data_IF_837634827077
#
_entry.id   IF_837634827077
#
_cell.length_a   1.000
_cell.length_b   1.000
_cell.length_c   1.000
_cell.angle_alpha   90.00
_cell.angle_beta   90.00
_cell.angle_gamma   90.00
#
_symmetry.space_group_name_H-M   'P 1'
#
loop_
_entity.id
_entity.type
_entity.pdbx_description
1 polymer ?
#
# COMPACT_ATOMS: atom_id res chain seq x y z
N UNK A 1 -11.95 23.05 0.82
CA UNK A 1 -11.94 24.20 1.68
C UNK A 1 -12.37 22.72 2.72
N UNK A 2 -13.26 21.97 2.38
CA UNK A 2 -13.72 20.81 3.57
C UNK A 2 -12.67 20.31 4.88
N UNK A 3 -11.44 20.15 4.30
CA UNK A 3 -10.71 19.04 5.01
C UNK A 3 -9.28 20.36 5.91
N UNK A 4 -9.67 21.99 5.41
CA UNK A 4 -8.93 22.55 6.05
C UNK A 4 -9.17 22.73 7.23
N UNK A 5 -10.15 22.60 8.14
CA UNK A 5 -10.49 22.84 9.39
C UNK A 5 -10.93 21.75 10.13
N UNK A 6 -10.70 20.53 9.49
CA UNK A 6 -11.31 19.33 10.86
C UNK A 6 -9.83 18.68 11.03
N UNK A 7 -8.98 18.30 12.10
CA UNK A 7 -8.29 17.30 12.19
C UNK A 7 -8.46 15.96 12.30
N UNK A 8 -9.74 15.29 11.94
CA UNK A 8 -10.30 13.87 12.22
C UNK A 8 -11.20 13.87 10.67
N UNK A 9 -11.03 13.01 9.92
CA UNK A 9 -11.88 12.93 8.88
C UNK A 9 -11.91 11.11 8.83
N UNK A 10 -13.44 10.57 8.51
CA UNK A 10 -13.31 9.06 8.25
C UNK A 10 -14.52 8.21 7.01
N UNK A 11 -14.72 7.64 6.24
CA UNK A 11 -15.33 7.21 5.46
C UNK A 11 -14.91 6.54 4.14
N UNK A 12 -15.60 6.44 3.60
CA UNK A 12 -15.62 6.10 2.16
C UNK A 12 -15.93 7.19 1.29
N UNK A 13 -14.72 7.00 0.15
CA UNK A 13 -15.01 7.66 -0.85
C UNK A 13 -16.89 7.99 -1.69
N UNK A 14 -16.96 8.41 -3.05
CA UNK A 14 -18.51 8.52 -3.05
C UNK A 14 -18.31 7.30 -4.02
N UNK A 15 -17.34 7.43 -5.08
CA UNK A 15 -17.49 5.77 -5.55
C UNK A 15 -17.41 4.89 -5.26
N UNK A 16 -16.61 4.57 -3.69
CA UNK A 16 -16.64 3.46 -3.12
C UNK A 16 -15.38 3.04 -3.11
N UNK A 17 -14.15 3.81 -4.07
CA UNK A 17 -13.07 2.60 -4.07
C UNK A 17 -12.53 2.29 -2.75
N UNK A 18 -12.73 3.38 -2.30
CA UNK A 18 -11.38 3.52 -1.03
C UNK A 18 -11.91 3.79 -0.03
N UNK A 19 -11.62 3.63 1.34
CA UNK A 19 -11.86 3.75 3.02
C UNK A 19 -10.71 4.53 3.50
N UNK A 20 -11.23 5.72 4.24
CA UNK A 20 -10.15 6.40 5.13
C UNK A 20 -10.43 6.75 5.97
N UNK A 21 -9.26 6.88 7.20
CA UNK A 21 -9.37 7.07 8.90
C UNK A 21 -8.52 8.16 8.74
N UNK A 22 -8.49 9.42 8.84
CA UNK A 22 -6.93 10.25 8.75
C UNK A 22 -7.23 11.12 9.99
N UNK A 23 -6.21 11.14 10.71
CA UNK A 23 -5.79 12.40 11.33
C UNK A 23 -4.90 13.25 11.30
N UNK A 24 -5.62 14.46 10.80
CA UNK A 24 -4.73 15.29 10.23
C UNK A 24 -3.68 16.23 11.16
N UNK A 25 -3.57 15.65 12.62
CA UNK A 25 -3.01 16.64 13.17
C UNK A 25 -1.20 16.11 13.36
N UNK A 26 -1.37 15.34 12.29
CA UNK A 26 0.46 14.30 12.03
C UNK A 26 0.14 14.22 10.85
N UNK A 27 2.04 14.43 10.72
CA UNK A 27 2.42 14.95 9.28
C UNK A 27 2.44 13.48 8.47
N UNK A 28 2.14 12.23 9.07
CA UNK A 28 2.55 11.03 8.69
C UNK A 28 0.71 10.15 8.00
N UNK A 29 0.66 9.28 7.18
CA UNK A 29 -0.12 8.75 6.55
C UNK A 29 0.41 7.11 6.71
N UNK A 30 -0.73 6.45 6.65
CA UNK A 30 -0.28 5.25 6.47
C UNK A 30 -1.49 4.66 5.53
N UNK A 31 -1.12 3.60 4.20
CA UNK A 31 -1.54 3.07 3.20
C UNK A 31 -1.48 2.22 2.90
N UNK A 32 -2.44 1.02 2.29
CA UNK A 32 -2.56 -0.24 1.71
C UNK A 32 -3.59 -0.13 1.03
N UNK A 33 -3.10 0.06 -0.18
CA UNK A 33 -3.98 0.55 -1.89
C UNK A 33 -4.22 -0.99 -2.24
N UNK A 34 -3.89 -2.06 -1.84
CA UNK A 34 -4.09 -2.84 -2.76
C UNK A 34 -4.98 -4.54 -1.79
N UNK A 35 -5.13 -3.73 -0.68
CA UNK A 35 -5.91 -4.36 0.42
C UNK A 35 -7.29 -5.02 0.02
N UNK A 36 -7.86 -4.37 -0.88
CA UNK A 36 -9.27 -4.30 -1.24
C UNK A 36 -9.39 -5.76 -1.91
N UNK A 37 -10.77 -6.70 -2.29
CA UNK A 37 -11.20 -7.67 -2.90
C UNK A 37 -12.56 -7.39 -3.48
N UNK A 38 -13.16 -6.20 -3.14
CA UNK A 38 -14.30 -6.33 -4.13
C UNK A 38 -14.24 -6.06 -5.84
N UNK A 39 -14.85 -6.69 -6.29
CA UNK A 39 -14.96 -6.52 -8.03
C UNK A 39 -16.49 -5.84 -8.35
N UNK A 40 -16.54 -5.06 -9.17
CA UNK A 40 -17.55 -4.53 -9.70
C UNK A 40 -18.80 -5.80 -9.90
N UNK A 41 -19.84 -6.19 -9.84
CA UNK A 41 -20.77 -6.78 -10.45
C UNK A 41 -20.46 -6.82 -12.12
N UNK A 42 -21.07 -6.08 -12.29
CA UNK A 42 -20.99 -5.93 -13.92
C UNK A 42 -19.47 -6.89 -14.69
N UNK A 43 -18.06 -6.87 -13.83
CA UNK A 43 -16.96 -7.02 -14.18
C UNK A 43 -16.78 -8.74 -13.94
N UNK A 44 -17.82 -9.24 -13.03
CA UNK A 44 -17.21 -10.03 -12.37
C UNK A 44 -17.55 -11.28 -12.99
N UNK A 45 -18.58 -11.43 -13.79
CA UNK A 45 -18.72 -12.41 -15.00
C UNK A 45 -17.82 -12.24 -16.05
N UNK A 46 -17.12 -11.09 -16.50
CA UNK A 46 -15.69 -11.53 -17.32
C UNK A 46 -14.69 -11.76 -17.05
N UNK A 47 -14.29 -12.22 -15.63
CA UNK A 47 -13.00 -12.58 -15.43
C UNK A 47 -13.01 -14.33 -15.73
N UNK A 48 -11.44 -14.19 -15.78
CA UNK A 48 -10.90 -15.63 -16.08
C UNK A 48 -10.20 -15.78 -14.84
N UNK A 49 -9.65 -15.13 -14.46
CA UNK A 49 -9.02 -15.35 -12.97
C UNK A 49 -9.82 -15.69 -11.91
N UNK A 50 -9.44 -16.82 -11.18
CA UNK A 50 -10.54 -17.42 -9.70
C UNK A 50 -10.17 -16.80 -8.68
N UNK A 51 -10.88 -16.06 -8.16
CA UNK A 51 -10.67 -15.96 -6.94
C UNK A 51 -9.78 -16.05 -5.57
N UNK A 52 -9.60 -17.40 -5.87
CA UNK A 52 -8.44 -17.37 -4.96
C UNK A 52 -7.00 -17.18 -5.95
N UNK A 53 -7.06 -16.97 -6.99
CA UNK A 53 -5.41 -16.39 -7.64
C UNK A 53 -5.68 -15.39 -7.56
N UNK A 54 -6.59 -14.75 -7.54
CA UNK A 54 -6.66 -12.85 -7.21
C UNK A 54 -6.26 -12.58 -5.90
N UNK A 55 -6.88 -13.60 -4.66
CA UNK A 55 -6.42 -12.83 -3.38
C UNK A 55 -5.10 -13.15 -2.86
N UNK A 56 -4.54 -14.29 -4.02
CA UNK A 56 -2.99 -14.39 -3.74
C UNK A 56 -1.96 -13.46 -4.40
N UNK A 57 -2.74 -12.34 -5.76
CA UNK A 57 -1.82 -11.45 -6.52
C UNK A 57 -2.29 -10.14 -4.92
N UNK A 58 -3.53 -10.16 -4.84
CA UNK A 58 -3.96 -8.70 -3.67
C UNK A 58 -2.86 -8.76 -2.83
N UNK A 59 -3.02 -7.89 -1.85
CA UNK A 59 -2.28 -7.78 -0.43
C UNK A 59 -3.42 -8.10 0.70
N UNK A 60 -3.83 -8.71 0.38
CA UNK A 60 -4.78 -9.53 1.33
C UNK A 60 -4.46 -9.58 2.98
N UNK A 61 -5.75 -8.55 3.94
CA UNK A 61 -4.79 -8.71 5.16
C UNK A 61 -3.93 -7.04 5.40
N UNK A 62 -3.68 -6.45 4.57
CA UNK A 62 -2.80 -5.52 5.04
C UNK A 62 -3.75 -4.41 5.48
N UNK A 63 -4.94 -4.15 5.68
CA UNK A 63 -5.84 -3.30 5.47
C UNK A 63 -6.19 -3.52 7.18
N UNK A 64 -5.92 -5.03 8.01
CA UNK A 64 -6.25 -5.32 9.09
C UNK A 64 -4.54 -4.94 10.04
N UNK A 65 -3.32 -5.31 9.28
CA UNK A 65 -2.29 -5.20 9.63
C UNK A 65 -2.11 -3.07 10.25
N UNK A 66 -3.13 -2.21 9.28
CA UNK A 66 -2.65 -1.26 9.55
C UNK A 66 -3.48 -0.30 10.23
N UNK A 67 -5.08 -1.58 10.65
CA UNK A 67 -6.04 -0.97 11.48
C UNK A 67 -5.64 -0.31 12.37
N UNK A 68 -4.74 -0.52 13.36
CA UNK A 68 -4.02 0.23 14.54
C UNK A 68 -3.54 1.34 14.21
N UNK A 69 -3.18 2.14 13.26
CA UNK A 69 -2.44 3.09 13.05
C UNK A 69 -3.20 4.23 13.13
N UNK A 70 -2.48 5.44 13.18
CA UNK A 70 -3.86 6.63 13.80
C UNK A 70 -4.25 7.56 12.27
N UNK A 71 -3.33 7.38 11.48
CA UNK A 71 -3.95 8.27 9.99
C UNK A 71 -3.59 6.93 9.12
N UNK A 72 -4.87 6.30 8.19
CA UNK A 72 -4.58 5.17 7.37
C UNK A 72 -5.57 5.94 5.96
N UNK A 73 -5.49 4.97 4.61
CA UNK A 73 -6.23 5.04 3.90
C UNK A 73 -6.30 3.73 2.98
N UNK A 74 -7.37 2.65 2.72
CA UNK A 74 -7.05 1.42 2.40
C UNK A 74 -7.91 1.48 0.69
N UNK A 75 -7.51 0.67 -0.09
CA UNK A 75 -8.21 0.45 -1.09
C UNK A 75 -9.25 -0.67 -0.80
N UNK A 76 -10.46 -0.65 -1.30
CA UNK A 76 -11.67 -1.68 -1.11
C UNK A 76 -11.95 -2.37 -2.20
N UNK A 77 -11.54 -1.80 -3.57
CA UNK A 77 -11.47 -2.53 -4.90
C UNK A 77 -10.31 -3.54 -4.94
N UNK A 78 -10.54 -4.74 -5.71
CA UNK A 78 -8.90 -5.17 -5.56
C UNK A 78 -8.46 -4.87 -7.57
N UNK A 79 -7.19 -5.13 -7.34
CA UNK A 79 -6.11 -4.49 -8.45
C UNK A 79 -6.33 -5.51 -9.59
N UNK A 80 -7.10 -6.29 -9.42
CA UNK A 80 -7.36 -6.84 -10.88
C UNK A 80 -8.61 -6.08 -11.41
N UNK A 81 -9.31 -5.37 -10.74
CA UNK A 81 -10.54 -4.58 -11.79
C UNK A 81 -9.36 -2.70 -12.15
N UNK A 82 -8.61 -2.62 -11.04
CA UNK A 82 -7.64 -1.40 -11.41
C UNK A 82 -6.32 -1.43 -10.28
N UNK A 83 -5.36 -1.14 -11.26
CA UNK A 83 -4.15 -1.14 -9.81
C UNK A 83 -3.85 0.28 -9.46
N UNK A 84 -3.84 0.41 -8.40
CA UNK A 84 -3.47 1.86 -7.57
C UNK A 84 -1.63 2.24 -7.79
N UNK A 85 -1.19 0.93 -8.16
CA UNK A 85 0.24 1.58 -8.32
C UNK A 85 0.85 0.81 -9.80
N UNK A 86 -0.07 1.61 -10.63
CA UNK A 86 0.30 1.58 -11.89
C UNK A 86 0.07 2.48 -12.71
N UNK A 87 0.98 3.30 -13.77
CA UNK A 87 0.42 4.58 -14.42
C UNK A 87 -0.92 4.29 -14.71
N UNK A 88 -1.96 5.34 -15.00
CA UNK A 88 -3.18 5.20 -15.25
C UNK A 88 -3.24 4.32 -16.89
N UNK A 89 -2.29 4.64 -17.77
CA UNK A 89 -2.73 3.91 -18.93
C UNK A 89 -1.82 2.06 -18.97
N UNK A 90 -1.52 1.68 -17.81
CA UNK A 90 -1.05 0.15 -17.25
C UNK A 90 -2.09 0.44 -16.03
N UNK A 91 -3.25 0.64 -16.13
CA UNK A 91 -4.01 0.36 -14.39
C UNK A 91 -4.80 -0.65 -14.70
N UNK A 92 -5.21 -0.64 -16.09
CA UNK A 92 -6.25 -2.02 -16.24
C UNK A 92 -5.39 -3.14 -16.76
N UNK A 93 -5.59 -4.28 -16.27
CA UNK A 93 -5.01 -5.44 -16.26
C UNK A 93 -5.73 -5.86 -17.59
N UNK A 94 -5.33 -5.44 -18.61
CA UNK A 94 -5.77 -6.14 -19.82
C UNK A 94 -4.97 -7.21 -20.66
N UNK A 95 -3.98 -7.31 -20.60
CA UNK A 95 -3.25 -8.30 -21.05
C UNK A 95 -2.61 -9.04 -19.59
N UNK A 96 -2.44 -10.68 -19.84
CA UNK A 96 -1.78 -11.74 -18.98
C UNK A 96 -0.36 -10.57 -18.54
N UNK A 97 0.78 -10.41 -19.45
CA UNK A 97 2.10 -9.67 -19.06
C UNK A 97 1.32 -7.94 -18.11
N UNK A 98 0.44 -7.71 -17.74
CA UNK A 98 -0.18 -6.33 -17.00
C UNK A 98 -0.60 -6.71 -15.87
N UNK A 99 -0.81 -8.83 -15.62
CA UNK A 99 -1.10 -8.91 -14.11
C UNK A 99 -0.26 -9.94 -14.29
N UNK A 100 1.10 -10.41 -13.89
CA UNK A 100 2.11 -11.22 -13.63
C UNK A 100 1.69 -12.52 -14.80
N UNK A 101 1.49 -12.17 -15.67
CA UNK A 101 1.52 -13.23 -16.60
C UNK A 101 0.04 -13.91 -16.50
N UNK A 102 -1.01 -13.41 -15.71
CA UNK A 102 -2.26 -13.91 -15.65
C UNK A 102 -3.23 -13.29 -16.03
N UNK A 103 -3.90 -13.95 -16.51
CA UNK A 103 -5.19 -13.33 -17.75
C UNK A 103 -6.60 -13.33 -16.60
N UNK A 104 -6.39 -11.92 -16.29
CA UNK A 104 -7.83 -11.26 -15.60
C UNK A 104 -8.94 -11.64 -16.26
N UNK A 105 -9.40 -11.38 -17.43
CA UNK A 105 -10.50 -11.09 -18.06
C UNK A 105 -10.76 -12.24 -19.52
N UNK A 106 -11.27 -13.28 -19.44
CA UNK A 106 -11.88 -14.07 -20.47
C UNK A 106 -12.93 -12.98 -21.37
N UNK A 107 -13.66 -11.98 -21.62
CA UNK A 107 -13.87 -11.58 -22.49
C UNK A 107 -13.85 -9.71 -21.67
N UNK A 108 -13.11 -9.15 -22.84
CA UNK A 108 -12.67 -7.72 -22.72
C UNK A 108 -13.68 -6.88 -21.75
N UNK A 109 -13.65 -6.06 -20.89
CA UNK A 109 -14.73 -5.27 -20.39
C UNK A 109 -15.33 -4.17 -21.10
N UNK A 110 -16.08 -3.64 -21.52
CA UNK A 110 -15.94 -2.56 -22.49
C UNK A 110 -15.88 -1.22 -22.33
N UNK A 111 -15.40 -0.12 -22.75
CA UNK A 111 -15.28 0.78 -22.50
C UNK A 111 -15.53 2.14 -21.55
N UNK A 112 -17.53 1.99 -21.42
CA UNK A 112 -18.19 2.24 -20.48
C UNK A 112 -17.79 1.53 -18.98
N UNK A 113 -17.25 0.65 -19.05
CA UNK A 113 -16.88 -0.27 -17.45
C UNK A 113 -15.60 0.44 -17.29
N UNK A 114 -14.49 0.11 -17.82
CA UNK A 114 -13.06 0.92 -17.69
C UNK A 114 -13.51 2.42 -17.52
N UNK A 115 -13.87 2.75 -17.84
CA UNK A 115 -14.03 4.52 -17.71
C UNK A 115 -14.69 4.58 -16.22
N UNK A 116 -15.40 3.54 -15.83
CA UNK A 116 -15.90 3.97 -14.26
C UNK A 116 -14.69 2.94 -13.43
N UNK A 117 -13.64 2.25 -13.69
CA UNK A 117 -12.73 1.73 -13.04
C UNK A 117 -11.85 2.81 -13.25
N UNK A 118 -11.21 4.17 -14.17
CA UNK A 118 -10.76 4.85 -14.16
C UNK A 118 -11.08 6.12 -14.01
N UNK A 119 -12.02 6.35 -13.14
CA UNK A 119 -12.84 7.06 -12.85
C UNK A 119 -12.61 7.06 -10.83
N UNK A 120 -12.47 5.74 -10.78
CA UNK A 120 -12.30 5.34 -9.19
C UNK A 120 -10.85 5.64 -8.90
N UNK A 121 -10.10 4.97 -10.01
CA UNK A 121 -8.30 5.64 -9.80
C UNK A 121 -8.49 6.70 -9.92
N UNK A 122 -8.86 7.89 -10.76
CA UNK A 122 -8.66 9.34 -10.46
C UNK A 122 -8.98 9.48 -9.47
N UNK A 123 -10.48 9.65 -8.52
CA UNK A 123 -10.73 10.03 -7.05
C UNK A 123 -9.56 9.65 -6.73
N UNK A 124 -8.97 8.47 -6.64
CA UNK A 124 -8.42 7.45 -4.87
C UNK A 124 -7.08 9.31 -5.39
N UNK A 125 -6.23 9.23 -6.37
CA UNK A 125 -5.47 10.36 -6.56
C UNK A 125 -5.73 11.82 -6.18
N UNK A 126 -6.69 12.15 -6.98
CA UNK A 126 -7.43 13.57 -6.33
C UNK A 126 -7.62 13.49 -4.69
N UNK A 127 -7.51 12.59 -4.05
CA UNK A 127 -8.43 12.72 -2.67
C UNK A 127 -7.00 12.30 -2.09
N UNK A 128 -6.22 11.59 -2.55
CA UNK A 128 -4.00 11.78 -2.20
C UNK A 128 -3.68 13.09 -1.94
N UNK A 129 -4.19 13.85 -3.68
CA UNK A 129 -3.33 14.86 -3.47
C UNK A 129 -3.81 15.87 -2.68
N UNK A 130 -4.91 16.14 -2.68
CA UNK A 130 -5.84 16.78 -1.10
C UNK A 130 -5.62 16.81 0.00
N UNK A 131 -5.20 15.72 0.67
CA UNK A 131 -4.21 15.01 2.17
C UNK A 131 -3.02 15.43 1.60
N UNK A 132 -2.11 15.50 0.94
CA UNK A 132 -0.94 15.54 0.58
C UNK A 132 -0.79 17.46 0.70
N UNK A 133 -1.91 18.41 -0.31
CA UNK A 133 -1.55 19.57 0.46
C UNK A 133 -1.89 19.77 1.30
N UNK A 134 -2.91 19.59 2.50
CA UNK A 134 -3.02 19.79 3.59
C UNK A 134 -1.91 19.60 4.85
N UNK A 135 -1.72 18.55 4.09
CA UNK A 135 -0.18 18.74 5.34
C UNK A 135 0.98 18.91 5.20
N UNK A 136 1.10 19.28 4.07
CA UNK A 136 2.38 20.53 3.44
C UNK A 136 2.14 21.76 4.01
N UNK A 137 0.78 22.11 4.05
CA UNK A 137 0.11 23.52 4.41
C UNK A 137 0.84 23.65 5.64
N UNK A 138 -0.03 22.45 6.64
CA UNK A 138 0.25 22.50 8.05
C UNK A 138 1.64 22.16 8.47
N UNK A 139 2.21 21.55 7.85
CA UNK A 139 3.86 20.56 8.36
C UNK A 139 5.08 21.32 7.77
N UNK A 140 5.21 21.49 5.91
CA UNK A 140 5.90 21.89 5.37
C UNK A 140 6.65 20.22 5.06
N UNK A 141 6.20 19.42 5.71
CA UNK A 141 7.00 18.04 5.26
C UNK A 141 5.61 16.95 5.80
N UNK A 142 5.86 15.70 5.04
CA UNK A 142 4.84 14.52 5.25
C UNK A 142 5.17 13.54 4.83
N UNK A 143 4.87 12.24 5.31
CA UNK A 143 5.39 10.72 5.75
C UNK A 143 4.27 9.73 4.59
N UNK A 144 4.41 8.61 4.10
CA UNK A 144 3.78 7.97 3.58
C UNK A 144 3.98 6.95 3.79
N UNK A 145 3.59 5.91 4.76
CA UNK A 145 4.09 4.75 5.07
C UNK A 145 3.27 3.75 4.02
N UNK A 146 3.59 3.19 2.96
CA UNK A 146 3.11 2.59 1.87
C UNK A 146 2.99 1.13 1.72
N UNK A 147 2.21 0.43 2.75
CA UNK A 147 2.29 -0.96 2.98
C UNK A 147 1.67 -1.96 2.35
N UNK A 148 2.31 -2.89 1.60
CA UNK A 148 2.35 -3.97 0.68
C UNK A 148 2.91 -5.51 1.06
N UNK A 149 1.89 -6.30 0.46
CA UNK A 149 2.48 -7.70 0.73
C UNK A 149 3.11 -8.24 -0.44
N UNK A 150 3.53 -9.53 -0.12
CA UNK A 150 4.23 -10.22 -1.46
C UNK A 150 4.57 -11.35 -1.17
N UNK A 151 4.25 -12.51 -2.47
CA UNK A 151 4.39 -14.01 -1.87
C UNK A 151 5.55 -14.17 -1.65
N UNK A 152 5.74 -15.02 -0.53
CA UNK A 152 7.13 -15.72 -0.47
C UNK A 152 7.83 -16.98 -1.35
N UNK A 153 6.72 -17.72 -1.76
CA UNK A 153 6.83 -18.86 -2.72
C UNK A 153 7.40 -18.40 -4.18
N UNK A 154 7.02 -17.23 -4.54
CA UNK A 154 7.13 -16.46 -5.77
C UNK A 154 8.24 -16.24 -5.94
N UNK A 155 8.96 -15.58 -4.46
CA UNK A 155 10.70 -15.54 -4.64
C UNK A 155 11.34 -16.30 -4.82
N UNK A 156 11.67 -17.18 -3.65
CA UNK A 156 11.77 -18.68 -3.71
C UNK A 156 11.90 -19.38 -4.65
N UNK A 157 10.96 -19.27 -5.65
CA UNK A 157 10.89 -19.90 -7.00
C UNK A 157 11.65 -19.24 -8.22
N UNK A 158 11.76 -17.38 -7.66
CA UNK A 158 12.77 -16.96 -8.80
C UNK A 158 14.27 -17.09 -8.08
N UNK A 159 14.54 -18.20 -7.52
CA UNK A 159 16.29 -18.14 -6.84
C UNK A 159 16.19 -17.31 -5.64
N UNK A 160 15.18 -16.51 -4.52
CA UNK A 160 15.77 -16.08 -3.54
C UNK A 160 15.67 -16.88 -2.14
N UNK A 161 16.71 -17.31 -2.10
CA UNK A 161 16.93 -18.08 -0.90
C UNK A 161 16.35 -17.92 0.73
N UNK A 162 16.53 -16.64 0.89
CA UNK A 162 15.50 -16.15 2.18
C UNK A 162 15.43 -14.86 1.72
N UNK A 163 13.59 -14.73 1.47
CA UNK A 163 13.54 -13.42 1.34
C UNK A 163 13.05 -12.82 2.61
N UNK A 164 13.26 -11.66 3.11
CA UNK A 164 12.89 -10.88 4.08
C UNK A 164 11.63 -10.64 4.94
N UNK A 165 11.60 -10.76 6.20
CA UNK A 165 10.57 -10.69 6.37
C UNK A 165 9.73 -9.19 6.14
N UNK A 166 10.36 -7.82 5.90
CA UNK A 166 10.17 -6.80 5.38
C UNK A 166 11.36 -6.15 4.70
N UNK A 167 10.98 -5.21 3.48
CA UNK A 167 11.17 -5.01 2.33
C UNK A 167 10.99 -3.88 1.74
N UNK A 168 12.01 -2.73 2.26
CA UNK A 168 12.07 -1.57 1.94
C UNK A 168 11.80 -1.17 0.55
N UNK A 169 11.77 -0.42 -0.22
CA UNK A 169 11.71 -0.06 -1.92
C UNK A 169 12.16 1.35 -1.38
N UNK A 170 13.71 2.06 -1.97
CA UNK A 170 13.86 3.08 -1.55
C UNK A 170 14.41 3.61 -3.21
N UNK A 171 14.04 2.95 -4.35
CA UNK A 171 15.13 3.38 -5.50
C UNK A 171 13.73 4.49 -6.40
N UNK A 172 12.24 4.90 -5.83
CA UNK A 172 11.58 5.80 -6.15
C UNK A 172 11.66 7.34 -5.53
N UNK A 173 12.78 7.73 -4.62
CA UNK A 173 12.94 8.25 -3.30
C UNK A 173 14.23 8.97 -3.69
N UNK A 174 13.97 10.28 -3.22
CA UNK A 174 15.57 10.71 -3.22
C UNK A 174 16.64 10.36 -2.06
N UNK A 175 16.79 8.97 -2.00
CA UNK A 175 17.66 8.29 -0.70
C UNK A 175 18.64 8.97 0.29
N UNK A 176 18.98 9.83 -0.47
CA UNK A 176 20.26 10.77 0.12
C UNK A 176 19.40 11.94 0.73
N UNK A 177 18.82 12.66 0.58
CA UNK A 177 17.87 13.43 1.56
C UNK A 177 17.54 12.83 2.92
N UNK A 178 16.91 11.82 2.37
CA UNK A 178 15.59 11.29 3.52
C UNK A 178 16.88 9.90 4.10
N UNK A 179 18.41 10.32 4.27
CA UNK A 179 18.96 9.19 4.48
C UNK A 179 18.45 8.41 5.93
N UNK A 180 18.58 9.59 7.42
CA UNK A 180 18.22 9.23 8.25
C UNK A 180 16.80 8.57 9.09
N UNK A 181 15.66 9.77 7.98
CA UNK A 181 14.48 8.58 8.37
C UNK A 181 14.07 7.34 7.62
N UNK A 182 14.84 7.02 6.49
CA UNK A 182 14.31 5.68 6.08
C UNK A 182 15.76 4.71 6.86
N UNK A 183 17.05 4.95 7.68
CA UNK A 183 17.38 4.41 8.21
C UNK A 183 17.00 4.32 9.31
N UNK A 184 16.21 4.93 9.96
CA UNK A 184 15.24 4.70 11.22
C UNK A 184 13.88 3.72 11.04
N UNK A 185 13.27 4.00 10.00
CA UNK A 185 12.39 3.45 9.77
C UNK A 185 12.68 1.67 9.29
N UNK A 186 13.67 1.70 8.73
CA UNK A 186 14.59 -0.21 8.90
C UNK A 186 14.79 -0.75 10.28
N UNK A 187 15.02 0.31 11.10
CA UNK A 187 15.60 -0.25 12.62
C UNK A 187 14.23 -0.17 13.14
N UNK A 188 13.12 0.69 12.92
CA UNK A 188 11.86 -0.05 13.52
C UNK A 188 11.31 -1.24 13.51
N UNK A 189 11.70 -1.10 11.88
CA UNK A 189 10.90 -2.86 11.61
C UNK A 189 11.50 -3.65 11.86
N UNK A 190 12.83 -3.62 12.22
CA UNK A 190 13.60 -5.13 12.69
C UNK A 190 12.87 -5.30 13.80
N UNK A 191 12.82 -3.89 14.94
CA UNK A 191 12.49 -4.36 16.63
C UNK A 191 11.08 -5.33 16.40
N UNK A 192 10.34 -5.35 15.63
CA UNK A 192 8.61 -5.77 15.48
C UNK A 192 8.86 -7.00 15.45
N UNK A 193 8.24 -7.76 16.68
CA UNK A 193 8.31 -9.33 17.43
C UNK A 193 7.15 -9.69 16.56
N UNK A 194 7.70 -11.03 15.72
CA UNK A 194 6.48 -12.11 15.36
C UNK A 194 6.60 -13.45 15.79
N UNK A 195 5.46 -13.84 16.34
CA UNK A 195 5.42 -15.14 16.94
C UNK A 195 5.96 -16.17 15.89
N UNK A 196 7.27 -16.88 16.58
CA UNK A 196 7.87 -18.13 15.67
C UNK A 196 8.58 -17.79 14.60
N UNK A 197 9.21 -16.28 14.24
CA UNK A 197 9.54 -16.04 13.08
C UNK A 197 10.45 -14.81 13.49
N UNK A 198 12.15 -15.41 12.90
CA UNK A 198 12.68 -14.05 13.34
C UNK A 198 12.76 -12.78 12.00
N UNK A 199 12.23 -11.49 12.64
CA UNK A 199 12.20 -10.51 11.98
C UNK A 199 13.40 -10.20 11.23
N UNK A 200 13.43 -10.30 9.77
CA UNK A 200 14.49 -9.69 8.84
C UNK A 200 14.03 -8.69 8.08
N UNK A 201 14.80 -7.58 7.89
CA UNK A 201 14.60 -6.34 7.12
C UNK A 201 15.75 -6.40 6.14
N UNK A 202 15.44 -5.85 5.15
CA UNK A 202 16.11 -5.71 3.78
C UNK A 202 15.72 -4.35 3.32
N UNK A 203 16.44 -3.37 2.32
CA UNK A 203 16.34 -2.51 1.08
C UNK A 203 16.92 -3.07 -0.17
N UNK A 204 15.16 -2.73 -0.95
CA UNK A 204 15.53 -3.00 -1.91
C UNK A 204 16.01 -4.21 -2.68
N UNK A 205 15.87 -5.39 -2.05
CA UNK A 205 16.08 -6.70 -2.20
C UNK A 205 15.09 -7.71 -2.73
N UNK A 206 13.91 -7.44 -2.59
CA UNK A 206 12.93 -8.06 -3.37
C UNK A 206 11.93 -6.83 -4.69
N UNK A 207 11.48 -6.08 -3.95
CA UNK A 207 11.27 -4.89 -4.16
C UNK A 207 11.71 -3.55 -4.26
N UNK A 208 12.20 -2.45 -5.43
CA UNK A 208 12.64 -1.30 -5.37
C UNK A 208 12.11 0.07 -4.76
N UNK A 209 10.75 -0.19 -4.62
CA UNK A 209 9.72 0.82 -3.92
C UNK A 209 9.40 1.80 -5.89
N UNK A 210 9.22 1.02 -6.85
CA UNK A 210 8.99 2.58 -8.19
C UNK A 210 7.43 2.23 -8.61
N UNK A 211 7.06 1.74 -8.06
CA UNK A 211 5.46 1.85 -7.61
C UNK A 211 4.82 3.21 -8.34
N UNK A 212 3.61 3.20 -8.72
CA UNK A 212 3.00 4.88 -9.15
C UNK A 212 2.75 5.70 -7.87
N UNK A 213 2.19 5.11 -6.95
CA UNK A 213 2.01 5.46 -5.83
C UNK A 213 2.77 6.55 -4.88
N UNK A 214 4.15 5.81 -4.97
CA UNK A 214 5.74 6.83 -4.14
C UNK A 214 5.87 7.35 -5.83
N UNK A 215 6.16 7.06 -7.23
CA UNK A 215 6.80 7.73 -8.13
C UNK A 215 6.01 9.41 -7.95
N UNK A 216 4.76 9.18 -7.93
CA UNK A 216 3.86 10.33 -8.46
C UNK A 216 3.66 11.13 -7.21
N UNK A 217 3.59 10.48 -5.41
CA UNK A 217 3.70 11.42 -4.76
C UNK A 217 4.74 11.99 -4.30
N UNK A 218 6.06 11.32 -4.59
CA UNK A 218 7.27 12.11 -4.32
C UNK A 218 7.76 13.22 -5.74
N UNK A 219 7.03 12.95 -6.64
CA UNK A 219 7.08 14.03 -7.85
C UNK A 219 6.26 14.88 -7.64
N UNK A 220 5.23 15.03 -7.23
CA UNK A 220 4.44 16.48 -6.20
C UNK A 220 5.36 17.58 -5.56
N UNK A 221 6.43 17.13 -4.35
CA UNK A 221 6.91 18.07 -3.41
C UNK A 221 7.92 17.13 -3.09
N UNK A 222 9.10 17.57 -3.05
CA UNK A 222 10.17 17.09 -2.81
C UNK A 222 10.36 17.12 -0.98
N UNK A 223 9.30 17.38 -0.14
CA UNK A 223 9.19 17.31 1.04
C UNK A 223 7.94 16.21 1.33
N UNK A 224 7.76 15.16 0.49
CA UNK A 224 7.09 14.31 0.64
C UNK A 224 8.67 13.28 0.54
N UNK A 225 7.80 12.18 1.48
CA UNK A 225 8.58 11.03 1.99
C UNK A 225 7.62 9.88 2.02
N UNK A 226 7.75 8.99 0.57
CA UNK A 226 7.13 7.61 0.98
C UNK A 226 8.02 6.68 1.03
N UNK A 227 7.33 5.64 1.96
CA UNK A 227 8.13 4.77 2.44
C UNK A 227 7.43 3.76 2.02
N UNK A 228 7.58 2.71 0.72
CA UNK A 228 6.90 1.24 -0.13
C UNK A 228 7.93 0.34 1.07
N UNK A 229 6.82 -0.45 1.92
CA UNK A 229 7.30 -1.16 2.78
C UNK A 229 6.33 -2.48 2.61
N UNK A 230 6.90 -3.59 1.38
CA UNK A 230 6.60 -4.93 1.28
C UNK A 230 6.67 -5.47 2.87
N UNK A 231 5.30 -6.53 3.24
CA UNK A 231 5.52 -7.77 3.84
C UNK A 231 5.04 -8.73 3.75
N UNK A 232 6.17 -9.85 3.51
CA UNK A 232 6.54 -11.16 3.10
C UNK A 232 4.69 -11.48 4.04
N UNK A 233 4.00 -12.39 3.13
CA UNK A 233 2.90 -13.29 3.73
C UNK A 233 2.71 -14.22 4.95
N UNK A 234 4.02 -14.00 5.24
CA UNK A 234 3.88 -15.43 6.69
C UNK A 234 2.89 -15.42 7.38
N UNK A 235 1.44 -14.23 7.80
CA UNK A 235 0.64 -14.05 8.37
C UNK A 235 -0.53 -14.92 7.51
N UNK A 236 -0.30 -15.84 6.40
CA UNK A 236 -1.42 -16.74 5.87
C UNK A 236 -0.24 -17.67 5.38
N UNK A 237 -1.27 -18.51 4.89
CA UNK A 237 -0.37 -20.05 4.28
C UNK A 237 -1.24 -19.23 2.57
N UNK A 238 -0.03 -19.05 1.53
CA UNK A 238 -0.27 -18.84 0.65
C UNK A 238 -0.82 -19.85 -0.32
N UNK A 239 -1.09 -20.74 -0.21
CA UNK A 239 -1.50 -21.89 -1.18
C UNK A 239 -3.01 -21.91 -0.72
N UNK A 240 -3.58 -22.16 0.27
CA UNK A 240 -4.87 -21.98 1.19
C UNK A 240 -5.92 -20.99 1.10
N UNK A 241 -4.99 -19.72 1.62
CA UNK A 241 -5.85 -18.54 1.57
C UNK A 241 -5.66 -18.36 3.38
N UNK A 242 -5.14 -19.46 3.80
CA UNK A 242 -5.51 -19.07 5.64
C UNK A 242 -4.90 -18.22 6.59
N UNK A 243 -5.38 -17.50 7.09
CA UNK A 243 -4.88 -16.62 7.90
C UNK A 243 -4.50 -16.71 8.84
N UNK A 244 -3.03 -16.20 10.00
CA UNK A 244 -2.59 -16.70 11.25
C UNK A 244 -2.66 -15.45 11.59
N UNK A 245 -4.18 -15.02 12.91
CA UNK A 245 -4.23 -14.00 13.50
C UNK A 245 -3.73 -13.65 14.86
N UNK A 246 -2.89 -14.40 15.11
CA UNK A 246 -1.69 -14.42 16.37
C UNK A 246 -0.25 -13.15 15.26
N UNK A 247 -0.33 -13.62 13.97
CA UNK A 247 0.50 -12.87 12.94
C UNK A 247 -0.16 -11.76 13.12
N UNK A 248 -1.02 -11.87 11.99
CA UNK A 248 -1.70 -10.66 12.00
C UNK A 248 -1.83 -9.52 12.71
N UNK A 249 -2.01 -10.14 14.51
CA UNK A 249 -2.57 -8.82 15.30
C UNK A 249 -0.64 -8.59 16.05
N UNK A 250 -0.06 -9.12 15.50
CA UNK A 250 1.77 -8.93 16.00
C UNK A 250 1.85 -8.11 15.14
N UNK A 251 1.95 -8.12 13.94
CA UNK A 251 1.98 -7.03 12.54
C UNK A 251 1.13 -5.43 12.63
N UNK A 252 0.05 -6.07 12.94
CA UNK A 252 -0.96 -4.84 13.73
C UNK A 252 -0.05 -3.95 14.24
N UNK A 253 -0.01 -4.45 15.85
CA UNK A 253 0.70 -3.87 17.04
C UNK A 253 1.95 -3.22 16.87
N UNK A 254 2.68 -4.23 16.24
CA UNK A 254 4.31 -3.80 15.93
C UNK A 254 3.99 -2.24 14.94
N UNK A 255 4.08 -2.18 13.45
CA UNK A 255 3.97 -1.55 12.94
C UNK A 255 3.17 0.04 13.64
N UNK A 256 1.81 -0.18 13.73
CA UNK A 256 1.35 1.01 14.81
C UNK A 256 1.99 1.76 15.80
N UNK A 257 3.06 0.75 16.66
CA UNK A 257 4.15 1.13 17.36
C UNK A 257 5.16 1.73 16.57
N UNK A 258 5.62 1.43 15.32
CA UNK A 258 7.01 1.24 14.72
C UNK A 258 6.10 2.94 14.09
N UNK A 259 5.20 3.07 13.37
CA UNK A 259 4.84 3.97 12.57
C UNK A 259 4.53 5.32 13.59
N UNK A 260 3.89 5.29 14.84
CA UNK A 260 4.05 6.30 15.60
C UNK A 260 5.64 6.73 16.14
N UNK A 261 6.16 5.98 16.43
CA UNK A 261 7.82 6.10 16.64
C UNK A 261 8.26 6.95 16.01
N UNK A 262 8.29 6.31 14.66
CA UNK A 262 8.89 6.85 13.43
C UNK A 262 8.54 8.10 13.09
N UNK A 263 7.31 8.62 13.42
CA UNK A 263 6.36 9.37 12.73
C UNK A 263 6.64 10.49 13.76
N UNK A 264 6.80 10.57 14.88
CA UNK A 264 7.20 11.37 16.01
C UNK A 264 8.90 12.05 16.01
N UNK A 265 9.48 11.32 15.57
CA UNK A 265 10.82 11.44 15.01
C UNK A 265 10.80 12.43 13.83
N UNK A 266 10.20 11.88 12.73
CA UNK A 266 10.47 12.90 11.68
C UNK A 266 9.28 14.02 11.58
N UNK A 267 8.30 14.15 12.34
CA UNK A 267 7.59 15.52 13.00
C UNK A 267 8.72 16.37 13.60
N UNK A 268 9.23 16.13 14.49
CA UNK A 268 10.56 16.62 15.28
C UNK A 268 11.68 16.91 14.55
N UNK A 269 11.84 16.46 13.56
CA UNK A 269 12.86 17.16 12.69
C UNK A 269 12.52 17.65 11.37
N UNK A 270 11.61 17.78 10.73
CA UNK A 270 11.34 17.89 9.81
C UNK A 270 10.05 18.89 9.31
N UNK A 271 9.20 19.17 10.30
CA UNK A 271 8.01 19.99 10.23
C UNK A 271 8.31 21.57 11.56
#
# INVERSE_FOLDING_TARGET
AFLCNQDRISGTDSLGGFGYDLDLSVPFVTTAIHAGHRVRSELAPLMAISEKDRLAEEDTGTDRIIRACPSRIWGLDSRAEYDLNRPPELALPMTPEMFWDIRVYESSPTDAMNRRSLEKYAAFYRFSATVVKVLLDRFGACIFYDIHSYNIQRQVDKGHRAPPVFNLGTRGIDRARWEKPVAAWLDHLGQIKIPNRLTTVAENDVFGGMGEFCCRLTQWDPNILVLPTEVSKIYMDEHSGVVHNSKILALKNGLAKAIRAHGQLFQSSYT
#
